data_IF_825953212251
#
_entry.id   IF_825953212251
#
_cell.length_a   1.000
_cell.length_b   1.000
_cell.length_c   1.000
_cell.angle_alpha   90.00
_cell.angle_beta   90.00
_cell.angle_gamma   90.00
#
_symmetry.space_group_name_H-M   'P 1'
#
loop_
_entity.id
_entity.type
_entity.pdbx_description
1 polymer ?
#
# COMPACT_ATOMS: atom_id res chain seq x y z
N UNK A 1 -7.93 -4.06 -11.98
CA UNK A 1 -6.20 -4.20 -11.12
C UNK A 1 -6.50 -4.49 -9.39
N UNK A 2 -6.03 -5.56 -8.46
CA UNK A 2 -6.28 -6.22 -7.84
C UNK A 2 -4.66 -6.04 -7.02
N UNK A 3 -4.90 -6.08 -5.35
CA UNK A 3 -3.60 -5.84 -4.54
C UNK A 3 -3.78 -6.98 -3.13
N UNK A 4 -2.85 -7.53 -3.15
CA UNK A 4 -2.53 -7.96 -1.59
C UNK A 4 -1.64 -7.39 -0.96
N UNK A 5 -2.29 -7.07 0.10
CA UNK A 5 -0.92 -6.41 1.22
C UNK A 5 -1.00 -7.41 2.68
N UNK A 6 0.40 -7.46 2.90
CA UNK A 6 0.42 -8.29 4.17
C UNK A 6 1.28 -7.97 4.86
N UNK A 7 0.59 -7.47 6.08
CA UNK A 7 1.17 -6.51 7.17
C UNK A 7 1.78 -7.91 8.17
N UNK A 8 3.55 -7.33 8.57
CA UNK A 8 4.24 -8.26 8.76
C UNK A 8 5.00 -7.27 10.01
N UNK A 9 5.25 -7.70 11.09
CA UNK A 9 5.59 -7.59 12.25
C UNK A 9 7.32 -8.41 12.13
N UNK A 10 8.26 -7.40 12.19
CA UNK A 10 9.72 -8.38 12.64
C UNK A 10 10.44 -7.91 14.01
N UNK A 11 11.11 -8.70 14.54
CA UNK A 11 12.29 -7.87 15.18
C UNK A 11 12.66 -6.71 14.67
N UNK A 12 13.34 -5.13 15.53
CA UNK A 12 13.80 -4.25 14.99
C UNK A 12 15.64 -4.66 14.48
N UNK A 13 15.91 -5.47 15.37
CA UNK A 13 17.18 -6.00 14.25
C UNK A 13 17.44 -6.79 13.55
N UNK A 14 16.23 -7.38 12.65
CA UNK A 14 16.04 -8.41 11.58
C UNK A 14 15.47 -7.68 10.57
N UNK A 15 15.05 -6.35 10.38
CA UNK A 15 14.58 -5.81 9.62
C UNK A 15 15.44 -5.79 8.30
N UNK A 16 16.97 -5.53 8.42
CA UNK A 16 17.75 -5.94 6.92
C UNK A 16 17.35 -7.40 6.79
N UNK A 17 17.38 -8.06 7.47
CA UNK A 17 17.33 -9.82 6.43
C UNK A 17 15.87 -9.81 6.58
N UNK A 18 14.73 -9.13 6.76
CA UNK A 18 13.65 -9.37 6.02
C UNK A 18 13.31 -8.62 4.88
N UNK A 19 13.74 -7.42 4.23
CA UNK A 19 14.48 -6.90 3.59
C UNK A 19 15.05 -7.62 2.61
N UNK A 20 16.04 -8.27 2.91
CA UNK A 20 16.91 -9.01 2.00
C UNK A 20 15.94 -10.38 1.55
N UNK A 21 15.26 -11.08 2.43
CA UNK A 21 14.94 -12.10 2.21
C UNK A 21 13.08 -11.67 1.10
N UNK A 22 12.55 -10.80 1.50
CA UNK A 22 11.93 -10.30 0.56
C UNK A 22 12.51 -10.09 -1.17
N UNK A 23 13.21 -9.50 -1.00
CA UNK A 23 14.38 -8.92 -2.97
C UNK A 23 14.54 -10.53 -3.26
N UNK A 24 15.06 -11.23 -2.41
CA UNK A 24 15.99 -12.53 -3.16
C UNK A 24 14.95 -14.02 -2.92
N UNK A 25 13.76 -14.00 -2.41
CA UNK A 25 13.11 -15.19 -2.18
C UNK A 25 11.21 -15.03 -2.25
N UNK A 26 10.76 -13.47 -1.72
CA UNK A 26 9.16 -13.59 -2.01
C UNK A 26 9.20 -12.78 -3.71
N UNK A 27 9.97 -11.87 -3.86
CA UNK A 27 9.78 -11.36 -5.29
C UNK A 27 9.53 -11.88 -6.56
N UNK A 28 11.42 -13.18 -6.55
CA UNK A 28 11.15 -14.68 -7.33
C UNK A 28 10.05 -15.21 -7.56
N UNK A 29 9.42 -15.71 -6.04
CA UNK A 29 8.43 -16.49 -6.44
C UNK A 29 6.92 -15.42 -6.95
N UNK A 30 6.80 -13.96 -6.42
CA UNK A 30 5.74 -13.24 -6.70
C UNK A 30 5.63 -13.03 -8.71
N UNK A 31 7.13 -12.57 -8.72
CA UNK A 31 7.04 -12.66 -9.96
C UNK A 31 6.65 -13.59 -11.40
N UNK A 32 7.75 -15.41 -10.86
CA UNK A 32 6.73 -15.74 -11.76
C UNK A 32 5.39 -16.53 -11.87
N UNK A 33 4.60 -15.80 -10.37
CA UNK A 33 2.99 -16.23 -10.50
C UNK A 33 2.22 -15.56 -11.77
N UNK A 34 1.36 -16.19 -12.46
CA UNK A 34 1.21 -15.59 -13.44
C UNK A 34 0.16 -14.39 -13.08
N UNK A 35 -0.43 -13.29 -14.04
CA UNK A 35 -1.02 -12.39 -13.43
C UNK A 35 -0.03 -11.52 -12.32
N UNK A 36 0.80 -11.83 -11.61
CA UNK A 36 1.55 -10.52 -11.30
C UNK A 36 1.73 -9.12 -12.03
N UNK A 37 2.17 -8.12 -11.49
CA UNK A 37 1.88 -6.88 -12.00
C UNK A 37 3.21 -6.18 -11.05
N UNK A 38 3.94 -7.35 -10.12
CA UNK A 38 5.05 -6.59 -9.35
C UNK A 38 4.10 -6.43 -8.36
N UNK A 39 5.63 -6.39 -6.94
CA UNK A 39 5.42 -6.48 -5.90
C UNK A 39 5.86 -5.07 -4.80
N UNK A 40 6.16 -4.45 -4.07
CA UNK A 40 6.65 -3.36 -3.27
C UNK A 40 6.63 -4.09 -1.60
N UNK A 41 7.83 -3.88 -0.95
CA UNK A 41 8.27 -3.54 0.56
C UNK A 41 8.18 -2.10 1.02
N UNK A 42 7.11 -2.26 1.99
CA UNK A 42 7.18 -1.03 2.80
C UNK A 42 8.00 -1.16 4.18
N UNK A 43 8.86 -0.34 5.05
CA UNK A 43 9.13 -0.87 6.60
C UNK A 43 9.17 0.39 6.65
N UNK A 44 8.74 0.32 8.25
CA UNK A 44 9.28 0.88 9.40
C UNK A 44 10.44 0.72 9.97
N UNK A 45 11.82 1.17 9.76
CA UNK A 45 12.87 0.35 10.58
C UNK A 45 13.17 0.40 11.71
N UNK A 46 12.48 1.31 12.64
CA UNK A 46 12.55 1.73 14.08
C UNK A 46 11.53 0.39 14.68
N UNK A 47 10.31 0.32 13.91
CA UNK A 47 9.59 -0.51 14.98
C UNK A 47 9.57 -2.15 13.86
N UNK A 48 10.07 -2.33 13.01
CA UNK A 48 9.78 -3.50 12.20
C UNK A 48 8.65 -4.00 11.71
N UNK A 49 7.89 -2.92 11.73
CA UNK A 49 6.36 -3.17 11.10
C UNK A 49 6.86 -2.56 9.69
N UNK A 50 6.21 -3.64 8.88
CA UNK A 50 6.04 -3.78 7.16
C UNK A 50 4.75 -4.21 6.76
N UNK A 51 5.09 -3.78 5.34
CA UNK A 51 3.63 -3.98 4.54
C UNK A 51 4.30 -4.72 3.04
N UNK A 52 4.06 -5.66 2.91
CA UNK A 52 4.58 -6.49 1.47
C UNK A 52 3.09 -6.52 0.74
N UNK A 53 3.44 -5.73 -0.05
CA UNK A 53 2.35 -5.17 -1.32
C UNK A 53 2.55 -5.85 -3.03
N UNK A 54 1.28 -6.84 -3.42
CA UNK A 54 2.09 -7.26 -4.70
C UNK A 54 0.39 -7.12 -5.28
N UNK A 55 0.95 -6.68 -6.85
CA UNK A 55 -0.01 -6.56 -7.58
C UNK A 55 -0.61 -7.50 -8.80
N UNK A 56 -2.01 -7.55 -8.82
CA UNK A 56 -2.42 -8.60 -9.58
C UNK A 56 -3.40 -8.04 -10.72
N UNK A 57 -3.18 -8.52 -12.25
CA UNK A 57 -3.91 -7.83 -13.11
C UNK A 57 -5.57 -8.66 -13.29
N UNK A 58 -5.97 -8.92 -12.06
CA UNK A 58 -7.32 -9.70 -12.10
C UNK A 58 -7.28 -10.13 -10.71
N UNK A 59 -8.76 -10.09 -9.95
CA UNK A 59 -8.99 -10.70 -9.09
C UNK A 59 -9.15 -12.21 -9.40
N UNK A 60 -9.56 -12.89 -10.33
CA UNK A 60 -8.95 -14.56 -10.67
C UNK A 60 -7.16 -14.46 -10.25
N UNK A 61 -6.57 -13.56 -11.00
CA UNK A 61 -5.04 -13.68 -10.75
C UNK A 61 -4.59 -13.80 -9.23
N UNK A 62 -5.26 -13.12 -8.71
CA UNK A 62 -5.31 -13.05 -7.60
C UNK A 62 -5.76 -13.83 -6.18
N UNK A 63 -6.73 -14.33 -6.57
CA UNK A 63 -7.12 -15.81 -6.18
C UNK A 63 -6.65 -17.01 -6.44
N UNK A 64 -5.71 -16.95 -7.50
CA UNK A 64 -5.38 -18.55 -7.82
C UNK A 64 -3.89 -18.48 -7.40
N UNK A 65 -3.21 -16.68 -7.42
CA UNK A 65 -2.24 -16.87 -6.27
C UNK A 65 -2.13 -17.54 -4.79
N UNK A 66 -3.23 -17.31 -4.12
CA UNK A 66 -3.46 -17.76 -2.97
C UNK A 66 -2.52 -18.68 -2.18
N UNK A 67 -2.94 -19.88 -2.45
CA UNK A 67 -1.78 -21.18 -2.50
C UNK A 67 -0.59 -20.69 -2.32
N UNK A 68 0.13 -20.24 -3.44
CA UNK A 68 1.59 -19.85 -3.16
C UNK A 68 2.29 -18.51 -2.61
N UNK A 69 0.86 -18.09 -2.27
CA UNK A 69 0.75 -16.76 -1.10
C UNK A 69 1.04 -16.89 0.63
N UNK A 70 0.49 -17.85 0.36
CA UNK A 70 0.44 -18.95 1.74
C UNK A 70 1.32 -19.69 2.26
N UNK A 71 2.10 -20.81 0.92
CA UNK A 71 3.66 -21.22 1.33
C UNK A 71 4.89 -19.96 1.62
N UNK A 72 4.65 -19.10 0.85
CA UNK A 72 5.77 -17.87 0.63
C UNK A 72 5.63 -17.06 2.27
N UNK A 73 4.26 -16.87 3.12
CA UNK A 73 4.12 -16.08 4.28
C UNK A 73 4.90 -17.23 5.39
N UNK A 74 4.50 -18.54 5.34
CA UNK A 74 5.09 -19.53 5.99
C UNK A 74 6.04 -19.68 5.87
N UNK A 75 6.78 -19.68 4.53
CA UNK A 75 8.46 -19.84 4.18
C UNK A 75 9.31 -18.64 5.19
N UNK A 76 8.92 -17.34 4.74
CA UNK A 76 9.48 -16.34 4.84
C UNK A 76 9.41 -16.01 6.30
N UNK A 77 8.25 -16.36 7.64
CA UNK A 77 8.29 -16.49 8.53
C UNK A 77 9.14 -17.64 9.19
N UNK A 78 9.88 -18.66 8.43
CA UNK A 78 11.14 -19.45 9.28
C UNK A 78 12.42 -18.89 8.35
N UNK A 79 12.23 -18.28 7.62
CA UNK A 79 13.74 -17.65 7.19
C UNK A 79 13.96 -16.71 7.97
N UNK A 80 12.80 -15.53 8.80
CA UNK A 80 13.61 -14.06 9.13
C UNK A 80 12.90 -14.93 10.43
N UNK A 81 13.56 -15.79 11.50
CA UNK A 81 12.67 -15.87 12.87
C UNK A 81 12.24 -14.86 13.78
N UNK A 82 11.32 -15.13 14.38
CA UNK A 82 10.59 -14.01 15.23
C UNK A 82 9.34 -12.75 13.87
N UNK A 83 9.98 -13.31 12.94
CA UNK A 83 8.48 -12.27 11.83
C UNK A 83 7.32 -12.96 11.98
N UNK A 84 6.14 -11.57 12.33
CA UNK A 84 4.95 -12.86 12.81
C UNK A 84 3.93 -11.70 11.41
N UNK A 85 3.38 -12.65 11.18
CA UNK A 85 2.25 -12.12 9.90
C UNK A 85 0.88 -11.47 10.64
N UNK A 86 0.81 -10.04 10.55
CA UNK A 86 -0.11 -9.91 11.07
C UNK A 86 -1.31 -9.66 10.90
N UNK A 87 -1.46 -9.59 9.31
CA UNK A 87 -2.75 -9.33 8.47
C UNK A 87 -2.69 -9.56 7.12
N UNK A 88 -3.44 -10.31 6.29
CA UNK A 88 -3.84 -10.09 4.90
C UNK A 88 -4.84 -9.50 4.57
N UNK A 89 -4.90 -8.71 3.76
CA UNK A 89 -5.53 -8.05 3.15
C UNK A 89 -5.61 -7.78 1.53
N UNK A 90 -7.27 -8.00 1.30
CA UNK A 90 -7.18 -7.87 -0.36
C UNK A 90 -8.24 -6.69 -1.04
N UNK A 91 -7.63 -6.26 -2.01
CA UNK A 91 -8.79 -4.58 -2.34
C UNK A 91 -8.49 -4.89 -3.99
N UNK A 92 -9.47 -3.69 -3.96
CA UNK A 92 -9.45 -4.02 -5.33
C UNK A 92 -8.93 -2.41 -5.58
N UNK A 93 -7.92 -1.78 -6.67
CA UNK A 93 -7.16 -0.79 -7.03
C UNK A 93 -8.13 0.25 -7.52
N UNK A 94 -8.41 1.23 -6.46
CA UNK A 94 -9.64 2.31 -7.50
C UNK A 94 -8.67 3.48 -8.13
N UNK A 95 -7.44 3.79 -8.11
CA UNK A 95 -6.90 5.16 -8.73
C UNK A 95 -5.26 4.47 -8.13
N UNK A 96 -4.84 5.17 -9.30
CA UNK A 96 -3.06 4.93 -9.00
C UNK A 96 -2.98 6.28 -9.94
N UNK A 97 -1.96 7.43 -9.03
CA UNK A 97 -1.34 8.73 -10.06
C UNK A 97 -0.08 8.44 -9.60
N UNK A 98 0.74 8.93 -10.57
CA UNK A 98 2.18 8.39 -10.38
C UNK A 98 2.92 10.01 -11.26
N UNK A 99 3.40 10.80 -10.40
CA UNK A 99 4.19 12.01 -10.75
C UNK A 99 5.34 11.76 -11.49
N UNK A 100 5.87 10.74 -10.69
CA UNK A 100 7.48 10.42 -10.80
C UNK A 100 7.64 8.77 -10.74
N UNK A 101 8.53 8.05 -11.21
CA UNK A 101 9.27 7.00 -11.12
C UNK A 101 9.21 6.24 -10.04
N UNK A 102 8.53 4.57 -9.54
CA UNK A 102 8.55 4.10 -8.43
C UNK A 102 10.59 4.05 -7.84
N UNK A 103 10.59 4.67 -6.46
CA UNK A 103 12.12 4.42 -6.11
C UNK A 103 12.18 3.50 -4.65
N UNK A 104 12.84 2.77 -4.59
CA UNK A 104 13.81 2.76 -2.99
C UNK A 104 14.14 4.10 -2.29
N UNK A 105 13.43 4.07 -1.37
CA UNK A 105 14.28 5.37 -0.23
C UNK A 105 13.27 6.29 -0.11
N UNK A 106 11.91 6.06 -0.73
CA UNK A 106 10.79 6.96 -0.70
C UNK A 106 9.82 6.89 0.36
N UNK A 107 8.73 7.82 1.21
CA UNK A 107 8.85 7.30 2.55
C UNK A 107 7.16 7.92 1.97
N UNK A 108 6.50 7.16 2.45
CA UNK A 108 4.96 6.96 2.37
C UNK A 108 4.51 6.98 3.62
N UNK A 109 3.02 7.66 3.41
CA UNK A 109 2.31 7.50 4.53
C UNK A 109 0.64 7.25 3.91
N UNK A 110 0.89 5.91 5.00
CA UNK A 110 -0.42 4.82 4.78
C UNK A 110 -1.63 5.31 5.51
N UNK A 111 -2.69 5.64 5.20
CA UNK A 111 -3.88 5.45 5.64
C UNK A 111 -4.98 4.91 5.61
N UNK A 112 -4.80 3.96 6.30
CA UNK A 112 -6.26 2.73 6.94
C UNK A 112 -7.57 3.40 7.08
N UNK A 113 -8.98 3.38 6.62
CA UNK A 113 -9.98 3.49 7.33
C UNK A 113 -11.05 2.49 7.09
N UNK A 114 -11.55 2.23 8.33
CA UNK A 114 -13.19 0.89 8.18
C UNK A 114 -14.30 2.02 8.21
N UNK A 115 -14.74 1.93 6.89
CA UNK A 115 -16.32 2.44 6.60
C UNK A 115 -17.27 1.44 5.91
N UNK A 116 -18.52 2.60 5.85
CA UNK A 116 -19.43 2.14 5.13
C UNK A 116 -19.57 1.12 3.80
N UNK A 117 -19.16 -0.13 3.14
CA UNK A 117 -18.95 -0.25 1.94
C UNK A 117 -19.74 0.69 0.86
N UNK A 118 -21.33 0.52 1.16
CA UNK A 118 -21.57 1.48 0.57
C UNK A 118 -21.41 3.19 0.11
N UNK A 119 -20.43 3.76 0.56
CA UNK A 119 -19.57 4.83 0.79
C UNK A 119 -18.56 5.24 0.38
N UNK A 120 -17.10 4.21 0.16
CA UNK A 120 -16.59 3.86 -0.23
C UNK A 120 -16.15 4.27 -1.69
N UNK A 121 -16.95 4.44 -2.39
CA UNK A 121 -17.32 4.38 -3.93
C UNK A 121 -16.68 6.57 -3.85
N UNK A 122 -17.84 6.74 -3.06
CA UNK A 122 -18.09 8.17 -2.68
C UNK A 122 -16.71 8.95 -2.28
N UNK A 123 -15.84 8.46 -1.35
CA UNK A 123 -14.91 8.58 -0.87
C UNK A 123 -13.73 8.60 -1.79
N UNK A 124 -13.52 7.70 -2.34
CA UNK A 124 -12.39 7.85 -3.58
C UNK A 124 -12.82 8.64 -4.71
N UNK A 125 -14.03 9.24 -4.94
CA UNK A 125 -14.30 10.10 -5.72
C UNK A 125 -13.42 11.54 -5.03
N UNK A 126 -13.82 11.74 -3.80
CA UNK A 126 -13.24 13.09 -2.85
C UNK A 126 -11.96 12.78 -3.11
N UNK A 127 -11.36 11.66 -2.60
CA UNK A 127 -9.87 11.67 -2.82
C UNK A 127 -9.19 11.97 -4.12
N UNK A 128 -9.44 11.35 -5.47
CA UNK A 128 -9.48 11.82 -6.43
C UNK A 128 -9.53 13.23 -7.05
N UNK A 129 -10.88 13.92 -6.54
CA UNK A 129 -11.03 15.49 -7.04
C UNK A 129 -10.23 16.57 -5.92
N UNK A 130 -10.54 16.43 -4.66
CA UNK A 130 -9.32 17.20 -4.12
C UNK A 130 -8.54 16.44 -3.15
N UNK A 131 -8.28 15.26 -2.63
CA UNK A 131 -6.92 15.18 -1.99
C UNK A 131 -5.85 15.09 -2.66
N UNK A 132 -6.06 14.38 -4.39
CA UNK A 132 -4.98 14.38 -5.57
C UNK A 132 -4.20 15.57 -5.96
N UNK A 133 -5.26 16.61 -5.96
CA UNK A 133 -4.90 18.06 -6.24
C UNK A 133 -3.46 18.82 -5.54
N UNK A 134 -4.54 18.96 -4.26
CA UNK A 134 -3.57 19.04 -3.19
C UNK A 134 -2.04 18.74 -3.17
N UNK A 135 -2.08 17.48 -3.14
CA UNK A 135 -0.72 16.35 -2.89
C UNK A 135 -0.22 16.51 -3.85
N UNK A 136 -0.18 17.02 -4.83
CA UNK A 136 0.33 16.93 -6.18
C UNK A 136 0.79 18.80 -6.54
N UNK A 137 0.08 19.50 -5.93
CA UNK A 137 0.56 20.95 -5.64
C UNK A 137 2.04 21.08 -4.48
N UNK A 138 2.43 20.08 -3.91
CA UNK A 138 3.17 20.20 -2.73
C UNK A 138 4.74 19.25 -3.31
N UNK A 139 5.83 19.69 -2.69
CA UNK A 139 6.78 19.76 -2.82
C UNK A 139 7.55 18.39 -2.54
N UNK A 140 8.16 17.38 -3.31
CA UNK A 140 8.18 16.10 -3.30
C UNK A 140 7.16 15.17 -3.74
N UNK A 141 6.02 15.24 -3.72
CA UNK A 141 4.82 13.90 -4.02
C UNK A 141 5.33 13.36 -5.05
N UNK A 142 5.23 12.41 -5.19
CA UNK A 142 5.41 11.19 -6.21
C UNK A 142 4.38 10.21 -6.67
N UNK A 143 2.97 9.98 -6.05
CA UNK A 143 2.27 9.28 -5.77
C UNK A 143 1.33 9.50 -5.31
N UNK A 144 0.05 8.86 -5.52
CA UNK A 144 -1.04 8.76 -4.92
C UNK A 144 -1.96 7.30 -5.35
N UNK A 145 -1.82 6.28 -4.26
CA UNK A 145 -2.55 4.88 -4.48
C UNK A 145 -3.82 4.57 -3.46
N UNK A 146 -5.10 4.25 -4.03
CA UNK A 146 -6.30 4.07 -3.28
C UNK A 146 -6.77 2.64 -3.58
N UNK A 147 -7.13 2.09 -3.03
CA UNK A 147 -7.40 1.29 -3.16
C UNK A 147 -8.49 0.87 -1.60
N UNK A 148 -10.03 -0.71 -1.97
CA UNK A 148 -11.19 -0.71 -1.47
C UNK A 148 -11.34 -2.39 -0.76
N UNK A 149 -11.66 -2.89 -0.13
CA UNK A 149 -12.15 -3.88 -0.11
C UNK A 149 -13.75 -3.73 0.26
N UNK A 150 -14.64 -4.61 -0.65
CA UNK A 150 -16.19 -4.11 -0.82
C UNK A 150 -16.53 -4.81 0.41
N UNK A 151 -16.02 -6.15 0.94
CA UNK A 151 -16.78 -6.87 1.91
C UNK A 151 -16.27 -6.53 3.07
N UNK A 152 -15.40 -5.74 3.38
CA UNK A 152 -15.10 -5.05 4.63
C UNK A 152 -15.34 -3.95 4.93
N UNK A 153 -15.99 -3.03 4.13
CA UNK A 153 -15.92 -1.87 3.88
C UNK A 153 -14.43 -1.15 4.58
N UNK A 154 -13.24 -1.46 4.26
CA UNK A 154 -12.08 -1.26 4.15
C UNK A 154 -11.44 -0.25 2.73
N UNK A 155 -11.28 0.86 3.29
CA UNK A 155 -9.84 1.83 2.47
C UNK A 155 -8.90 1.73 2.75
N UNK A 156 -8.07 1.81 2.04
CA UNK A 156 -6.75 2.10 2.13
C UNK A 156 -5.77 2.97 1.24
N UNK A 157 -5.62 4.28 1.62
CA UNK A 157 -4.84 5.17 0.97
C UNK A 157 -3.08 5.48 0.68
N UNK A 158 -2.41 5.76 0.18
CA UNK A 158 -1.39 5.58 0.34
C UNK A 158 -0.55 7.19 -0.74
N UNK A 159 0.34 8.18 0.43
CA UNK A 159 0.45 9.07 -0.68
C UNK A 159 2.13 9.19 -1.09
N UNK A 160 2.92 9.03 -1.63
CA UNK A 160 4.73 8.75 -1.58
C UNK A 160 5.14 10.00 -1.65
N UNK A 161 6.45 10.38 -1.49
CA UNK A 161 7.15 11.54 -0.83
C UNK A 161 8.89 11.10 -1.08
N UNK A 162 9.45 12.34 -1.68
CA UNK A 162 10.49 11.95 -1.90
C UNK A 162 11.68 11.96 -0.66
N UNK A 163 10.96 12.64 0.20
CA UNK A 163 11.90 12.43 1.65
C UNK A 163 10.93 12.68 2.73
N UNK A 164 11.16 12.24 3.58
CA UNK A 164 10.24 12.51 5.30
C UNK A 164 10.08 13.53 5.54
N UNK A 165 10.85 15.22 5.49
CA UNK A 165 10.87 16.33 5.40
C UNK A 165 9.58 16.67 4.66
N UNK A 166 9.26 16.35 3.32
CA UNK A 166 8.53 16.33 2.35
C UNK A 166 7.19 15.93 3.01
N UNK A 167 7.11 14.63 3.23
CA UNK A 167 5.93 13.87 4.13
C UNK A 167 5.51 14.67 4.71
N UNK A 168 6.46 15.14 6.04
CA UNK A 168 6.03 15.84 6.95
C UNK A 168 5.34 16.98 7.16
N UNK A 169 5.72 17.67 6.32
CA UNK A 169 5.64 19.22 5.63
C UNK A 169 3.94 18.92 4.91
N UNK A 170 3.69 17.70 4.20
CA UNK A 170 2.52 17.68 3.92
C UNK A 170 1.24 18.06 4.46
N UNK A 171 1.43 17.23 6.00
CA UNK A 171 0.13 17.18 6.46
C UNK A 171 -0.63 18.14 6.65
N UNK A 172 -0.40 19.12 7.29
CA UNK A 172 -1.20 20.40 7.21
C UNK A 172 -1.87 20.49 6.09
N UNK A 173 -1.55 20.16 5.41
CA UNK A 173 -2.71 20.24 3.65
C UNK A 173 -3.33 18.62 3.57
N UNK A 174 -2.83 17.68 3.91
CA UNK A 174 -3.18 16.45 3.93
C UNK A 174 -4.72 16.31 4.89
N UNK A 175 -4.31 16.90 6.38
CA UNK A 175 -5.08 16.23 7.65
C UNK A 175 -6.52 16.49 7.09
N UNK A 176 -6.99 17.52 6.57
CA UNK A 176 -8.24 17.88 6.49
C UNK A 176 -9.30 17.22 5.28
N UNK A 177 -8.63 17.23 4.18
CA UNK A 177 -9.13 16.37 3.16
C UNK A 177 -8.91 14.57 3.57
N UNK A 178 -7.77 14.27 4.55
CA UNK A 178 -7.79 13.14 4.89
C UNK A 178 -8.94 12.71 5.64
N UNK A 179 -9.42 13.53 7.06
CA UNK A 179 -10.74 13.45 7.42
C UNK A 179 -11.88 13.70 6.83
N UNK A 180 -12.23 14.39 5.62
CA UNK A 180 -13.07 14.87 5.43
C UNK A 180 -13.43 13.37 4.40
N UNK A 181 -12.57 12.44 3.59
CA UNK A 181 -12.56 11.12 2.87
C UNK A 181 -13.14 10.22 4.19
N UNK A 182 -11.88 10.37 5.52
CA UNK A 182 -12.87 9.14 6.44
C UNK A 182 -14.59 9.71 6.83
N UNK A 183 -15.22 11.00 6.73
CA UNK A 183 -16.60 11.33 6.96
C UNK A 183 -17.39 10.73 5.75
N UNK A 184 -16.70 11.11 5.03
CA UNK A 184 -17.69 10.10 3.34
C UNK A 184 -17.70 8.88 3.70
N UNK A 185 -16.97 8.37 3.97
CA UNK A 185 -16.69 6.59 4.37
C UNK A 185 -17.46 6.34 5.21
N UNK A 186 -18.14 7.53 6.15
CA UNK A 186 -18.82 6.92 7.41
C UNK A 186 -17.95 6.24 8.76
N UNK A 187 -16.31 6.46 8.70
CA UNK A 187 -15.76 6.64 9.47
C UNK A 187 -15.73 7.32 10.58
N UNK A 188 -15.45 7.28 11.54
CA UNK A 188 -14.92 8.03 13.04
C UNK A 188 -13.66 8.37 13.48
N UNK A 189 -13.25 9.27 14.01
CA UNK A 189 -11.54 9.23 14.39
C UNK A 189 -11.19 7.90 14.63
N UNK A 190 -11.10 7.00 15.25
CA UNK A 190 -11.23 5.58 15.81
C UNK A 190 -10.99 4.60 15.20
N UNK A 191 -11.86 4.71 13.76
CA UNK A 191 -11.28 4.05 12.56
C UNK A 191 -10.60 3.99 11.48
N UNK A 192 -9.88 5.34 11.73
CA UNK A 192 -8.89 5.62 10.82
C UNK A 192 -7.50 5.21 11.56
N UNK A 193 -6.83 4.42 10.94
CA UNK A 193 -4.70 4.74 11.30
C UNK A 193 -4.18 5.01 10.11
N UNK A 194 -2.94 6.06 10.85
CA UNK A 194 -2.40 6.37 9.91
C UNK A 194 -1.09 5.92 10.41
N UNK A 195 -0.37 5.40 9.38
CA UNK A 195 1.24 5.03 9.56
C UNK A 195 2.10 5.24 8.43
N UNK A 196 3.70 5.86 8.70
CA UNK A 196 4.60 5.89 7.91
C UNK A 196 5.62 5.06 7.69
N UNK A 197 6.03 4.74 6.72
CA UNK A 197 6.97 3.71 6.21
C UNK A 197 7.97 4.21 5.13
N UNK A 198 8.96 3.76 5.15
CA UNK A 198 10.39 3.58 3.97
C UNK A 198 9.50 2.93 2.69
N UNK A 199 9.77 3.23 1.46
CA UNK A 199 10.01 1.61 0.36
C UNK A 199 11.08 0.90 0.58
N UNK A 200 11.14 0.14 0.64
CA UNK A 200 12.39 -0.94 0.86
C UNK A 200 13.18 -1.08 -0.29
N UNK A 201 11.56 -2.29 -0.70
CA UNK A 201 11.48 -2.99 -2.03
C UNK A 201 10.60 -2.61 -3.18
N UNK A 202 11.00 -2.05 -4.14
CA UNK A 202 9.97 -1.48 -5.28
C UNK A 202 10.64 -2.45 -6.65
N UNK A 203 9.38 -3.04 -6.99
CA UNK A 203 9.29 -3.79 -8.64
C UNK A 203 8.07 -3.65 -9.13
N UNK A 204 7.68 -3.14 -10.22
CA UNK A 204 6.70 -2.67 -10.74
C UNK A 204 6.72 -2.90 -12.39
N UNK A 205 5.84 -3.98 -12.81
CA UNK A 205 5.71 -4.54 -14.55
C UNK A 205 5.29 -3.16 -15.01
N UNK A 206 5.87 -2.28 -16.04
CA UNK A 206 4.91 -1.07 -17.11
C UNK A 206 4.81 -0.40 -16.42
N UNK A 207 6.12 0.55 -15.17
CA UNK A 207 6.01 1.66 -14.22
C UNK A 207 5.46 2.53 -14.80
N UNK A 208 5.68 2.88 -16.34
CA UNK A 208 4.51 4.28 -16.83
C UNK A 208 3.24 3.61 -17.46
N UNK A 209 2.34 2.53 -16.94
CA UNK A 209 1.13 2.35 -16.98
C UNK A 209 0.51 3.74 -16.16
N UNK A 210 -0.27 4.61 -16.91
CA UNK A 210 -1.38 5.24 -16.24
C UNK A 210 -2.63 4.87 -16.28
N UNK A 211 -2.98 4.12 -14.45
CA UNK A 211 -4.42 3.35 -14.81
C UNK A 211 -5.40 4.49 -14.84
N UNK A 212 -5.82 4.90 -16.17
CA UNK A 212 -6.94 5.72 -16.66
C UNK A 212 -8.43 4.98 -16.07
N UNK A 213 -9.43 4.72 -14.73
CA UNK A 213 -10.47 3.68 -14.50
C UNK A 213 -11.21 4.59 -15.31
N UNK A 214 -12.21 3.57 -15.83
CA UNK A 214 -13.32 3.80 -16.91
C UNK A 214 -14.02 4.89 -15.68
N UNK A 215 -14.51 5.50 -16.12
CA UNK A 215 -15.97 6.22 -16.31
C UNK A 215 -17.12 5.51 -15.98
#
# INVERSE_FOLDING_TARGET
MFLRATRVQAPPDKVQEAIQNFETNILKRVRSTPGNQGAILLISRQTGSGIGITYWESAKALAASEQMGIQTRVQSAKDVPGTQIVNVERAELMMMDRAAEPKVGTFLRVVTLNGDPQKLDAAIVHIRNQSLPIAKSLKGYRALVAAIDRQTGRLSASTTWDTMADLDASESKMAGTRAEAAKIAGAGPSDVTVEIFESAVVELVGASAKLTTKA
#
